data_IF_181433138336
#
_entry.id   IF_181433138336
#
_cell.length_a   1.000
_cell.length_b   1.000
_cell.length_c   1.000
_cell.angle_alpha   90.00
_cell.angle_beta   90.00
_cell.angle_gamma   90.00
#
_symmetry.space_group_name_H-M   'P 1'
#
loop_
_entity.id
_entity.type
_entity.pdbx_description
1 polymer ?
#
# COMPACT_ATOMS: atom_id res chain seq x y z
N UNK A 1 -10.69 -69.92 42.47
CA UNK A 1 -11.13 -68.41 41.55
C UNK A 1 -9.93 -67.78 42.05
N UNK A 2 -9.85 -67.37 42.94
CA UNK A 2 -8.85 -66.49 43.90
C UNK A 2 -7.71 -66.29 42.90
N UNK A 3 -7.06 -67.04 42.98
CA UNK A 3 -5.57 -67.87 42.65
C UNK A 3 -5.56 -67.43 41.06
N UNK A 4 -6.53 -67.82 40.43
CA UNK A 4 -6.84 -67.37 38.77
C UNK A 4 -6.75 -65.71 38.61
N UNK A 5 -7.05 -65.05 39.41
CA UNK A 5 -7.81 -63.55 39.17
C UNK A 5 -6.49 -63.09 39.54
N UNK A 6 -5.62 -63.54 41.03
CA UNK A 6 -4.16 -63.21 41.05
C UNK A 6 -3.01 -63.68 39.76
N UNK A 7 -3.22 -64.23 39.14
CA UNK A 7 -1.93 -64.60 38.58
C UNK A 7 -2.47 -63.88 37.12
N UNK A 8 -3.72 -64.04 36.76
CA UNK A 8 -4.05 -62.23 35.63
C UNK A 8 -3.55 -61.35 35.89
N UNK A 9 -3.43 -60.98 36.99
CA UNK A 9 -3.21 -59.24 37.82
C UNK A 9 -1.29 -59.43 37.53
N UNK A 10 -0.95 -60.35 38.08
CA UNK A 10 0.53 -60.34 38.04
C UNK A 10 0.62 -60.79 36.39
N UNK A 11 0.59 -61.22 35.70
CA UNK A 11 1.12 -61.24 34.64
C UNK A 11 0.76 -60.06 33.71
N UNK A 12 -0.79 -59.84 34.11
CA UNK A 12 -1.00 -58.44 33.13
C UNK A 12 -0.36 -57.20 33.91
N UNK A 13 0.39 -56.91 34.62
CA UNK A 13 1.18 -55.74 35.29
C UNK A 13 2.30 -56.12 34.55
N UNK A 14 3.15 -57.33 34.83
CA UNK A 14 4.55 -57.68 33.95
C UNK A 14 4.45 -57.67 32.39
N UNK A 15 3.27 -57.63 31.71
CA UNK A 15 3.14 -57.20 30.54
C UNK A 15 2.71 -55.95 30.36
N UNK A 16 2.05 -55.33 31.50
CA UNK A 16 2.33 -53.79 31.22
C UNK A 16 3.58 -53.10 31.18
N UNK A 17 4.33 -53.42 32.57
CA UNK A 17 5.63 -53.09 32.59
C UNK A 17 6.86 -53.41 31.44
N UNK A 18 6.37 -54.27 30.98
CA UNK A 18 7.69 -54.78 29.75
C UNK A 18 7.13 -53.92 28.80
N UNK A 19 6.08 -53.13 28.50
CA UNK A 19 5.67 -52.69 26.96
C UNK A 19 6.67 -51.47 26.79
N UNK A 20 7.50 -51.26 25.89
CA UNK A 20 8.09 -50.18 25.42
C UNK A 20 7.40 -49.13 24.08
N UNK A 21 6.68 -49.57 23.50
CA UNK A 21 5.52 -48.92 22.91
C UNK A 21 4.35 -48.98 23.19
N UNK A 22 3.45 -47.71 22.76
CA UNK A 22 1.70 -47.56 22.48
C UNK A 22 0.96 -48.53 22.22
N UNK A 23 1.55 -49.13 21.20
CA UNK A 23 1.00 -50.09 20.73
C UNK A 23 0.97 -51.66 21.01
N UNK A 24 2.06 -52.20 21.46
CA UNK A 24 2.11 -53.11 22.70
C UNK A 24 1.41 -53.26 23.89
N UNK A 25 1.51 -51.61 24.72
CA UNK A 25 0.36 -51.53 25.56
C UNK A 25 -0.81 -51.88 25.23
N UNK A 26 -1.77 -51.13 24.09
CA UNK A 26 -2.72 -51.53 24.21
C UNK A 26 -3.08 -52.90 23.74
N UNK A 27 -2.01 -53.77 23.04
CA UNK A 27 -2.28 -55.06 22.41
C UNK A 27 -2.82 -56.16 24.22
N UNK A 28 -1.88 -55.36 25.06
CA UNK A 28 -1.87 -56.27 26.59
C UNK A 28 -3.28 -55.46 26.70
N UNK A 29 -3.98 -54.65 27.02
CA UNK A 29 -5.21 -54.02 26.91
C UNK A 29 -6.09 -55.15 26.43
N UNK A 30 -6.26 -55.16 25.43
CA UNK A 30 -7.14 -55.92 24.60
C UNK A 30 -7.27 -57.72 24.66
N UNK A 31 -5.61 -58.04 25.24
CA UNK A 31 -5.64 -59.48 25.39
C UNK A 31 -6.33 -59.84 27.16
N UNK A 32 -6.49 -58.66 27.74
CA UNK A 32 -6.87 -58.72 29.28
C UNK A 32 -8.22 -58.42 29.51
N UNK A 33 -8.18 -56.85 29.12
CA UNK A 33 -9.65 -56.10 29.07
C UNK A 33 -10.36 -56.22 28.33
N UNK A 34 -10.57 -56.94 27.11
CA UNK A 34 -11.11 -56.78 25.35
C UNK A 34 -12.30 -57.91 25.62
N UNK A 35 -13.42 -57.60 25.29
CA UNK A 35 -14.26 -58.99 24.95
C UNK A 35 -13.98 -59.96 24.76
N UNK A 36 -13.07 -60.58 24.44
CA UNK A 36 -12.56 -62.30 24.45
C UNK A 36 -11.11 -62.11 25.17
N UNK A 37 -10.85 -60.86 26.01
CA UNK A 37 -9.90 -60.66 27.25
C UNK A 37 -9.95 -61.48 28.41
N UNK A 38 -8.67 -62.33 29.07
CA UNK A 38 -8.84 -63.61 30.29
C UNK A 38 -9.58 -62.69 31.14
N UNK A 39 -9.51 -61.54 31.76
CA UNK A 39 -10.30 -61.20 32.62
C UNK A 39 -12.08 -61.50 32.52
N UNK A 40 -12.56 -60.77 31.06
CA UNK A 40 -13.89 -61.07 30.48
C UNK A 40 -14.42 -62.25 30.88
N UNK A 41 -13.13 -63.14 30.22
CA UNK A 41 -13.45 -64.93 30.39
C UNK A 41 -13.80 -65.49 31.79
N UNK A 42 -12.87 -64.67 33.13
CA UNK A 42 -13.19 -65.27 34.11
C UNK A 42 -14.83 -64.40 34.27
N UNK A 43 -15.54 -63.35 34.20
CA UNK A 43 -16.78 -62.84 34.29
C UNK A 43 -17.83 -64.12 33.77
N UNK A 44 -17.55 -64.24 32.49
CA UNK A 44 -18.31 -64.99 32.22
C UNK A 44 -18.74 -66.52 32.44
N UNK A 45 -17.00 -66.91 33.06
CA UNK A 45 -17.18 -68.24 34.02
C UNK A 45 -17.99 -68.10 35.31
N UNK A 46 -18.79 -66.83 35.92
CA UNK A 46 -19.43 -66.57 37.51
C UNK A 46 -20.58 -67.38 37.29
N UNK A 47 -20.87 -68.05 36.06
CA UNK A 47 -22.35 -68.68 36.04
C UNK A 47 -22.19 -70.02 36.83
N UNK A 48 -21.05 -70.68 37.04
CA UNK A 48 -20.45 -71.44 37.58
C UNK A 48 -20.26 -71.77 38.91
N UNK A 49 -20.16 -70.68 39.87
CA UNK A 49 -19.77 -70.53 41.01
C UNK A 49 -21.16 -70.30 42.07
N UNK A 50 -21.20 -70.67 43.33
CA UNK A 50 -22.62 -70.72 43.68
C UNK A 50 -22.65 -69.50 44.48
N UNK A 51 -24.11 -69.19 44.71
CA UNK A 51 -24.71 -68.25 44.83
C UNK A 51 -24.21 -67.14 45.52
N UNK A 52 -23.56 -67.78 46.40
CA UNK A 52 -23.41 -67.30 48.23
C UNK A 52 -22.17 -66.42 47.94
N UNK A 53 -21.08 -67.06 47.01
CA UNK A 53 -19.62 -66.49 46.42
C UNK A 53 -19.71 -65.35 45.50
N UNK A 54 -20.58 -65.25 44.91
CA UNK A 54 -20.48 -64.21 43.68
C UNK A 54 -20.61 -63.37 43.95
N UNK A 55 -20.84 -62.27 45.02
CA UNK A 55 -20.63 -61.17 45.19
C UNK A 55 -19.20 -60.87 45.64
N UNK A 56 -18.56 -61.58 46.06
CA UNK A 56 -17.33 -61.26 47.05
C UNK A 56 -16.33 -61.70 45.61
N UNK A 57 -16.59 -62.78 44.71
CA UNK A 57 -15.59 -63.04 43.31
C UNK A 57 -15.68 -61.65 42.69
N UNK A 58 -17.33 -60.94 42.60
CA UNK A 58 -17.86 -59.97 41.49
C UNK A 58 -16.63 -58.58 42.16
N UNK A 59 -16.42 -58.57 43.37
CA UNK A 59 -15.47 -57.42 43.93
C UNK A 59 -14.07 -57.69 43.33
N UNK A 60 -13.63 -58.87 43.40
CA UNK A 60 -12.69 -59.56 43.47
C UNK A 60 -11.99 -58.99 41.73
N UNK A 61 -12.69 -59.53 40.74
CA UNK A 61 -12.67 -58.92 39.46
C UNK A 61 -12.90 -57.68 39.41
N UNK A 62 -13.78 -56.48 40.04
CA UNK A 62 -13.93 -55.67 39.74
C UNK A 62 -11.97 -54.59 40.42
N UNK A 63 -11.65 -54.87 41.59
CA UNK A 63 -10.33 -54.31 42.27
C UNK A 63 -9.40 -54.99 41.16
N UNK A 64 -9.37 -56.00 40.96
CA UNK A 64 -8.24 -56.35 39.75
C UNK A 64 -8.44 -55.59 38.79
N UNK A 65 -9.75 -55.47 38.17
CA UNK A 65 -9.41 -54.56 36.56
C UNK A 65 -9.24 -53.06 36.96
N UNK A 66 -9.47 -52.76 38.12
CA UNK A 66 -9.28 -51.30 38.46
C UNK A 66 -8.01 -51.46 38.90
N UNK A 67 -7.16 -51.75 39.24
CA UNK A 67 -5.96 -51.80 39.73
C UNK A 67 -5.13 -52.29 38.22
N UNK A 68 -5.06 -53.42 36.96
CA UNK A 68 -4.82 -52.90 35.86
C UNK A 68 -4.78 -51.94 35.33
N UNK A 69 -6.35 -51.51 35.47
CA UNK A 69 -6.84 -50.00 34.28
C UNK A 69 -5.83 -48.87 34.91
N UNK A 70 -5.58 -49.00 35.92
CA UNK A 70 -4.67 -47.82 36.97
C UNK A 70 -2.74 -47.84 36.36
N UNK A 71 -2.43 -49.40 36.08
CA UNK A 71 -0.86 -49.32 35.78
C UNK A 71 -0.80 -49.16 34.38
N UNK A 72 -2.38 -49.42 33.43
CA UNK A 72 -1.91 -49.11 31.93
C UNK A 72 -2.24 -47.63 32.02
N UNK A 73 -2.95 -47.19 32.70
CA UNK A 73 -3.13 -45.36 32.38
C UNK A 73 -1.62 -45.11 32.72
N UNK A 74 -0.77 -45.11 33.94
CA UNK A 74 0.64 -44.60 34.42
C UNK A 74 1.36 -45.01 33.47
N UNK A 75 1.47 -46.36 33.24
CA UNK A 75 2.22 -46.51 31.70
C UNK A 75 2.32 -46.14 30.54
N UNK A 76 1.04 -45.77 29.77
CA UNK A 76 0.74 -45.21 28.75
C UNK A 76 1.27 -43.39 28.98
N UNK A 77 0.93 -42.97 29.88
CA UNK A 77 1.39 -41.58 30.24
C UNK A 77 2.75 -41.29 30.51
N UNK A 78 3.62 -42.14 30.99
CA UNK A 78 4.99 -42.77 31.05
C UNK A 78 5.69 -42.44 29.45
N UNK A 79 4.91 -43.89 28.67
CA UNK A 79 5.34 -43.95 27.01
C UNK A 79 5.26 -42.93 26.31
N UNK A 80 3.91 -42.24 26.64
CA UNK A 80 3.49 -40.69 25.54
C UNK A 80 4.31 -39.79 26.11
N UNK A 81 5.10 -39.40 27.28
CA UNK A 81 5.88 -38.43 27.62
C UNK A 81 7.14 -38.64 27.18
N UNK A 82 8.17 -39.75 27.19
CA UNK A 82 9.09 -40.46 26.55
C UNK A 82 8.89 -40.34 25.30
N UNK A 83 7.69 -40.52 24.13
CA UNK A 83 7.56 -40.64 22.80
C UNK A 83 7.63 -38.95 22.69
N UNK A 84 7.21 -37.78 23.56
CA UNK A 84 7.20 -36.67 23.36
C UNK A 84 8.64 -36.25 23.40
N UNK A 85 9.32 -36.55 24.23
CA UNK A 85 11.00 -35.95 24.71
C UNK A 85 11.71 -36.27 23.89
N UNK A 86 11.23 -37.73 23.12
CA UNK A 86 12.27 -37.93 21.95
C UNK A 86 11.67 -36.84 20.50
N UNK A 87 10.57 -36.76 20.44
CA UNK A 87 10.08 -36.08 19.68
C UNK A 87 11.29 -34.46 19.33
N UNK A 88 10.54 -34.03 20.74
CA UNK A 88 11.56 -32.59 21.25
C UNK A 88 12.72 -32.41 20.78
N UNK A 89 13.08 -33.70 21.48
CA UNK A 89 15.35 -33.59 21.21
C UNK A 89 15.44 -33.57 19.66
N UNK A 90 14.80 -34.20 18.73
CA UNK A 90 14.61 -34.01 17.30
C UNK A 90 14.08 -33.19 16.62
N UNK A 91 13.57 -32.51 17.34
CA UNK A 91 13.26 -31.00 17.20
C UNK A 91 13.74 -29.85 17.12
N UNK A 92 15.42 -30.04 16.81
CA UNK A 92 16.14 -29.01 17.00
C UNK A 92 15.87 -27.76 16.45
N UNK A 93 15.41 -26.34 16.68
CA UNK A 93 15.09 -25.56 15.96
C UNK A 93 16.21 -24.28 16.45
N UNK A 94 17.41 -24.18 15.68
CA UNK A 94 18.09 -22.66 15.73
C UNK A 94 17.93 -21.62 16.09
N UNK A 95 17.36 -21.53 17.08
CA UNK A 95 17.10 -19.89 17.53
C UNK A 95 17.95 -18.78 17.44
N UNK A 96 19.09 -19.02 17.06
CA UNK A 96 20.28 -18.21 16.67
C UNK A 96 20.27 -17.99 15.51
N UNK A 97 19.44 -18.47 14.31
CA UNK A 97 19.38 -18.03 12.54
C UNK A 97 18.23 -16.92 12.89
N UNK A 98 18.65 -15.78 12.44
CA UNK A 98 17.87 -14.62 11.91
C UNK A 98 16.22 -14.95 11.87
N UNK A 99 15.47 -14.46 11.81
CA UNK A 99 14.20 -14.49 11.90
C UNK A 99 13.98 -13.85 9.80
N UNK A 100 12.84 -14.48 9.25
CA UNK A 100 13.24 -13.96 7.59
C UNK A 100 12.69 -12.25 7.75
N UNK A 101 13.11 -11.42 7.90
CA UNK A 101 12.87 -9.97 7.90
C UNK A 101 11.73 -10.00 6.99
N UNK A 102 11.08 -9.71 6.75
CA UNK A 102 9.60 -9.45 5.86
C UNK A 102 10.00 -7.51 5.31
N UNK A 103 10.25 -7.46 4.07
CA UNK A 103 10.65 -6.85 3.10
C UNK A 103 9.24 -5.37 3.61
N UNK A 104 9.76 -4.26 3.68
CA UNK A 104 8.54 -2.89 3.92
C UNK A 104 8.23 -2.83 2.96
N UNK A 105 7.42 -2.42 2.18
CA UNK A 105 7.41 -1.87 0.47
C UNK A 105 7.65 -0.69 1.07
N UNK A 106 8.60 0.18 0.19
CA UNK A 106 8.48 1.49 -0.29
C UNK A 106 7.69 2.38 -1.53
N UNK A 107 7.28 3.54 -0.84
CA UNK A 107 6.78 4.33 -2.06
C UNK A 107 7.18 4.73 -3.29
N UNK A 108 6.93 4.91 -4.68
CA UNK A 108 7.50 5.70 -5.51
C UNK A 108 7.88 6.79 -5.03
N UNK A 109 8.98 7.59 -5.40
CA UNK A 109 9.18 9.01 -5.63
C UNK A 109 8.10 9.97 -5.98
N UNK A 110 7.97 9.52 -7.24
CA UNK A 110 6.89 10.40 -7.81
C UNK A 110 6.10 10.39 -6.58
N UNK A 111 5.25 9.04 -5.71
CA UNK A 111 4.16 9.25 -5.06
C UNK A 111 4.08 9.74 -3.95
N UNK A 112 5.36 10.25 -3.14
CA UNK A 112 5.70 11.18 -2.40
C UNK A 112 5.83 12.39 -2.24
N UNK A 113 6.25 12.93 -4.09
CA UNK A 113 6.34 14.04 -4.43
C UNK A 113 4.73 14.96 -3.86
N UNK A 114 3.93 13.90 -4.77
CA UNK A 114 2.47 14.13 -5.43
C UNK A 114 1.72 14.22 -3.95
N UNK A 115 2.01 13.44 -2.87
CA UNK A 115 1.37 13.39 -1.49
C UNK A 115 1.75 14.83 -0.51
N UNK A 116 3.43 15.28 -1.11
CA UNK A 116 3.61 16.35 -0.33
C UNK A 116 2.90 17.52 -0.96
N UNK A 117 2.95 17.85 -2.30
CA UNK A 117 2.36 18.87 -3.03
C UNK A 117 0.97 18.87 -2.56
N UNK A 118 -0.32 17.68 -2.80
CA UNK A 118 -1.61 17.37 -2.27
C UNK A 118 -1.72 18.54 -0.48
N UNK A 119 -0.41 17.79 0.28
CA UNK A 119 -0.46 18.02 1.61
C UNK A 119 -0.45 19.82 1.38
N UNK A 120 0.31 20.40 0.80
CA UNK A 120 0.48 21.52 1.23
C UNK A 120 -0.64 22.50 0.63
N UNK A 121 -1.27 21.89 -0.80
CA UNK A 121 -2.38 23.10 -0.70
C UNK A 121 -3.24 22.52 0.34
N UNK A 122 -4.38 21.31 0.01
CA UNK A 122 -5.07 21.10 0.94
C UNK A 122 -4.84 21.78 2.37
N UNK A 123 -3.75 22.01 2.83
CA UNK A 123 -3.52 23.27 4.03
C UNK A 123 -4.07 24.08 4.01
N UNK A 124 -3.59 24.81 2.81
CA UNK A 124 -3.96 26.68 1.93
C UNK A 124 -5.54 26.41 1.69
N UNK A 125 -6.22 25.05 1.86
CA UNK A 125 -7.48 24.76 1.63
C UNK A 125 -8.38 24.95 0.28
N UNK A 126 -7.09 24.13 -0.70
CA UNK A 126 -7.82 24.22 -2.10
C UNK A 126 -7.91 22.28 -2.30
N UNK A 127 -9.22 21.93 -2.89
CA UNK A 127 -9.77 20.42 -2.85
C UNK A 127 -8.73 19.95 -4.27
N UNK A 128 -8.64 18.85 -4.07
CA UNK A 128 -7.84 17.65 -4.70
C UNK A 128 -9.15 16.72 -5.48
N UNK A 129 -9.17 17.38 -6.93
CA UNK A 129 -10.48 17.06 -8.13
C UNK A 129 -9.14 16.41 -9.10
N UNK A 130 -9.91 14.92 -9.08
CA UNK A 130 -9.68 14.36 -10.50
C UNK A 130 -10.95 14.11 -11.65
N UNK A 131 -9.96 13.80 -13.08
CA UNK A 131 -10.88 13.96 -13.91
C UNK A 131 -9.81 12.82 -14.88
N UNK A 132 -11.14 12.16 -16.35
CA UNK A 132 -10.78 11.76 -17.27
C UNK A 132 -8.82 11.85 -17.86
N UNK A 133 -8.61 10.42 -17.73
CA UNK A 133 -7.42 10.61 -19.29
C UNK A 133 -7.88 10.93 -20.79
N UNK A 134 -8.61 9.94 -20.75
CA UNK A 134 -9.13 10.22 -22.38
C UNK A 134 -10.27 11.21 -22.38
N UNK A 135 -9.97 12.50 -22.94
CA UNK A 135 -10.86 13.37 -22.88
C UNK A 135 -11.22 14.13 -24.03
N UNK A 136 -12.17 14.89 -24.28
CA UNK A 136 -12.79 15.33 -25.50
C UNK A 136 -11.71 16.81 -25.85
N UNK A 137 -11.73 16.51 -27.25
CA UNK A 137 -10.79 18.08 -27.58
C UNK A 137 -11.54 19.16 -27.28
N UNK A 138 -12.66 19.01 -27.30
CA UNK A 138 -13.16 20.71 -26.30
C UNK A 138 -12.48 21.16 -25.18
N UNK A 139 -12.69 19.92 -24.10
CA UNK A 139 -12.57 20.10 -23.00
C UNK A 139 -10.60 20.56 -22.85
N UNK A 140 -9.99 19.62 -23.52
CA UNK A 140 -8.59 19.95 -23.69
C UNK A 140 -7.91 21.29 -24.50
N UNK A 141 -8.55 21.60 -25.10
CA UNK A 141 -8.13 23.01 -26.34
C UNK A 141 -9.19 23.78 -26.05
N UNK A 142 -10.64 23.58 -26.89
CA UNK A 142 -11.20 24.63 -27.32
C UNK A 142 -11.78 25.52 -26.36
N UNK A 143 -12.35 24.97 -24.56
CA UNK A 143 -12.74 25.22 -23.69
C UNK A 143 -11.46 26.44 -23.37
N UNK A 144 -10.35 26.34 -23.55
CA UNK A 144 -9.13 27.08 -22.77
C UNK A 144 -8.61 28.10 -23.94
N UNK A 145 -9.33 28.52 -24.28
CA UNK A 145 -9.59 29.45 -25.27
C UNK A 145 -8.06 29.55 -26.84
N UNK A 146 -7.75 28.42 -27.44
CA UNK A 146 -6.81 28.27 -28.38
C UNK A 146 -7.83 28.10 -29.73
N UNK A 147 -7.55 28.72 -30.38
CA UNK A 147 -7.42 29.33 -32.00
C UNK A 147 -6.16 28.51 -32.63
N UNK A 148 -5.21 28.75 -31.84
CA UNK A 148 -4.08 27.46 -32.50
C UNK A 148 -3.34 27.62 -31.36
N UNK A 149 -3.46 26.81 -30.15
CA UNK A 149 -2.20 26.03 -29.37
C UNK A 149 -1.55 24.91 -29.90
N UNK A 150 -0.39 25.73 -29.50
CA UNK A 150 1.03 24.99 -29.90
C UNK A 150 0.89 23.44 -29.79
N UNK A 151 0.12 23.01 -28.41
CA UNK A 151 -0.06 21.34 -28.43
C UNK A 151 -1.14 20.67 -29.19
N UNK A 152 -1.62 21.51 -29.78
CA UNK A 152 -2.92 21.02 -30.99
C UNK A 152 -2.01 20.55 -31.93
N UNK A 153 -1.39 20.46 -32.41
CA UNK A 153 -0.01 19.74 -33.21
C UNK A 153 -0.40 18.36 -33.65
N UNK A 154 -0.53 17.45 -34.32
CA UNK A 154 -0.50 16.15 -34.19
C UNK A 154 0.41 15.72 -33.74
N UNK A 155 1.63 16.62 -34.21
CA UNK A 155 2.93 15.38 -33.69
C UNK A 155 2.95 15.62 -32.50
N UNK A 156 2.55 16.72 -31.86
CA UNK A 156 2.30 16.48 -29.86
C UNK A 156 1.18 16.01 -28.93
N UNK A 157 0.28 15.49 -29.91
CA UNK A 157 -0.74 14.86 -28.96
C UNK A 157 -1.05 13.92 -29.79
N UNK A 158 -1.43 13.00 -28.68
CA UNK A 158 -2.00 11.31 -29.05
C UNK A 158 -3.97 11.43 -29.20
N UNK A 159 -3.82 11.98 -30.56
CA UNK A 159 -5.57 11.80 -30.52
C UNK A 159 -5.75 9.97 -31.17
N UNK A 160 -7.23 9.83 -30.34
CA UNK A 160 -7.89 8.58 -30.40
C UNK A 160 -8.74 8.29 -31.64
N UNK A 161 -9.23 10.03 -32.20
CA UNK A 161 -10.18 10.40 -32.99
C UNK A 161 -10.29 11.65 -33.35
N UNK A 162 -11.31 12.41 -34.31
CA UNK A 162 -10.96 13.60 -34.23
C UNK A 162 -11.23 14.75 -33.45
N UNK A 163 -11.94 13.89 -32.40
CA UNK A 163 -12.62 14.53 -31.58
C UNK A 163 -12.65 14.03 -29.68
N UNK A 164 -11.31 13.11 -29.54
CA UNK A 164 -11.24 12.39 -28.44
C UNK A 164 -9.28 12.15 -28.73
N UNK A 165 -9.41 12.78 -27.14
CA UNK A 165 -7.35 12.93 -26.91
C UNK A 165 -7.42 12.13 -25.73
N UNK A 166 -5.91 11.95 -25.86
CA UNK A 166 -5.55 11.83 -24.29
C UNK A 166 -4.72 13.04 -23.80
N UNK A 167 -5.38 13.40 -23.05
CA UNK A 167 -5.12 14.71 -22.32
C UNK A 167 -3.79 14.83 -22.03
N UNK A 168 -3.28 16.06 -22.88
CA UNK A 168 -2.03 16.82 -22.63
C UNK A 168 -1.31 17.36 -21.64
N UNK A 169 -2.31 17.98 -20.43
CA UNK A 169 -2.72 18.80 -19.46
C UNK A 169 -3.86 18.26 -18.71
N UNK A 170 -3.92 18.74 -17.45
CA UNK A 170 -5.33 18.63 -16.70
C UNK A 170 -5.93 19.92 -16.36
N UNK A 171 -5.38 20.47 -17.31
CA UNK A 171 -6.55 21.52 -17.41
C UNK A 171 -7.89 21.52 -17.81
N UNK A 172 -8.33 20.74 -18.59
CA UNK A 172 -9.74 19.51 -18.43
C UNK A 172 -10.10 19.44 -17.35
N UNK A 173 -9.81 19.47 -16.74
CA UNK A 173 -10.55 19.30 -14.94
C UNK A 173 -10.82 20.68 -14.75
N UNK A 174 -10.10 21.65 -14.78
CA UNK A 174 -10.84 23.17 -14.90
C UNK A 174 -11.74 23.44 -15.24
N UNK A 175 -11.72 23.25 -16.35
CA UNK A 175 -13.25 23.31 -17.20
C UNK A 175 -14.42 22.93 -16.58
N UNK A 176 -14.26 21.75 -16.45
CA UNK A 176 -15.35 20.69 -15.31
C UNK A 176 -16.29 21.79 -14.25
N UNK A 177 -14.80 21.56 -13.64
CA UNK A 177 -15.40 22.27 -11.87
C UNK A 177 -15.53 23.63 -12.42
N UNK A 178 -15.49 24.53 -13.19
CA UNK A 178 -15.84 25.85 -13.63
C UNK A 178 -17.25 25.76 -14.40
N UNK A 179 -17.31 25.01 -15.61
CA UNK A 179 -19.36 23.96 -15.33
C UNK A 179 -20.04 23.92 -14.60
N UNK A 180 -19.57 23.02 -13.32
CA UNK A 180 -20.41 23.02 -12.57
C UNK A 180 -21.05 24.31 -11.57
N UNK A 181 -20.43 25.43 -11.94
CA UNK A 181 -21.39 26.82 -11.71
C UNK A 181 -21.12 26.89 -9.84
N UNK A 182 -20.25 26.04 -9.44
CA UNK A 182 -19.99 26.43 -8.34
C UNK A 182 -19.25 26.93 -7.32
N UNK A 183 -19.55 28.42 -6.96
CA UNK A 183 -18.34 29.16 -6.88
C UNK A 183 -18.62 29.97 -5.17
N UNK A 184 -17.10 30.07 -4.12
CA UNK A 184 -15.58 30.40 -5.16
C UNK A 184 -15.16 29.18 -5.18
N UNK A 185 -14.13 28.82 -6.16
CA UNK A 185 -13.39 27.80 -6.57
C UNK A 185 -12.01 28.05 -6.09
N UNK A 186 -11.83 26.47 -5.64
CA UNK A 186 -9.88 26.42 -5.01
C UNK A 186 -9.90 24.80 -5.43
N UNK A 187 -8.60 24.34 -6.09
CA UNK A 187 -8.46 23.36 -6.31
C UNK A 187 -7.54 22.96 -7.00
N UNK A 188 -7.13 21.65 -6.81
CA UNK A 188 -5.58 21.27 -7.27
C UNK A 188 -6.27 19.85 -8.44
N UNK A 189 -5.95 19.83 -9.70
CA UNK A 189 -6.31 18.31 -10.50
C UNK A 189 -4.68 18.09 -10.92
N UNK A 190 -4.09 16.64 -9.66
CA UNK A 190 -3.13 15.79 -10.15
C UNK A 190 -3.50 14.90 -11.08
N UNK A 191 -2.42 14.75 -11.83
CA UNK A 191 -3.26 13.35 -12.92
C UNK A 191 -1.71 13.18 -14.00
N UNK A 192 -2.47 11.97 -14.51
CA UNK A 192 -1.18 11.54 -15.87
C UNK A 192 -1.83 12.69 -16.89
N UNK A 193 -0.99 12.86 -17.95
CA UNK A 193 -0.92 13.54 -19.15
C UNK A 193 0.13 12.49 -20.25
N UNK A 194 -0.25 13.24 -21.23
CA UNK A 194 0.44 12.85 -22.51
C UNK A 194 0.63 13.31 -23.72
N UNK A 195 2.23 13.59 -24.37
CA UNK A 195 2.39 14.22 -25.40
C UNK A 195 3.38 13.04 -25.72
N UNK A 196 3.45 13.12 -27.21
CA UNK A 196 3.87 12.34 -28.36
C UNK A 196 5.60 13.09 -28.55
N UNK A 197 6.36 13.23 -27.26
CA UNK A 197 7.71 13.38 -27.01
C UNK A 197 8.85 12.18 -26.97
N UNK A 198 9.67 12.32 -27.56
CA UNK A 198 10.56 11.55 -27.71
C UNK A 198 11.01 11.49 -25.71
N UNK A 199 11.79 9.72 -25.56
CA UNK A 199 12.24 9.85 -24.76
C UNK A 199 13.54 9.96 -24.46
N UNK A 200 13.51 11.33 -23.37
CA UNK A 200 15.05 11.80 -23.18
C UNK A 200 15.18 11.80 -21.58
N UNK A 201 16.38 12.35 -21.05
CA UNK A 201 16.59 12.91 -19.82
C UNK A 201 15.43 13.65 -18.73
N UNK A 202 14.97 14.14 -19.74
CA UNK A 202 13.72 15.53 -19.05
C UNK A 202 12.39 15.40 -19.87
N UNK A 203 12.18 14.28 -20.63
CA UNK A 203 10.75 14.18 -21.36
C UNK A 203 10.20 12.49 -21.62
N UNK A 204 9.15 12.39 -20.97
CA UNK A 204 8.20 11.03 -21.01
C UNK A 204 7.73 11.36 -21.90
N UNK A 205 6.64 10.12 -23.06
CA UNK A 205 5.37 10.80 -23.75
C UNK A 205 4.29 10.58 -22.61
N UNK A 206 4.38 9.77 -21.79
CA UNK A 206 3.58 10.03 -20.24
C UNK A 206 3.95 10.47 -18.65
N UNK A 207 3.64 11.09 -18.42
CA UNK A 207 4.02 12.10 -17.40
C UNK A 207 3.09 12.42 -16.44
N UNK A 208 3.35 13.10 -15.19
CA UNK A 208 2.04 13.67 -14.08
C UNK A 208 2.21 15.21 -14.49
N UNK A 209 0.90 15.73 -14.13
CA UNK A 209 1.08 17.50 -13.63
C UNK A 209 0.02 17.24 -12.60
N UNK A 210 0.56 18.53 -11.92
CA UNK A 210 -0.63 18.79 -10.79
C UNK A 210 -0.89 20.66 -11.23
N UNK A 211 -2.28 21.12 -11.51
CA UNK A 211 -2.54 22.20 -12.28
C UNK A 211 -3.24 22.69 -10.75
N UNK A 212 -3.89 23.56 -10.28
CA UNK A 212 -4.49 24.64 -9.59
C UNK A 212 -5.00 25.95 -9.94
N UNK A 213 -6.34 26.32 -9.66
CA UNK A 213 -7.30 27.34 -9.98
C UNK A 213 -7.57 27.81 -8.72
N UNK A 214 -7.86 29.05 -8.91
CA UNK A 214 -8.62 29.36 -7.77
C UNK A 214 -9.32 30.80 -8.91
N UNK A 215 -10.78 30.35 -8.50
CA UNK A 215 -11.78 31.83 -8.99
C UNK A 215 -12.56 32.28 -7.95
N UNK A 216 -12.39 33.19 -7.41
CA UNK A 216 -13.68 34.17 -6.51
C UNK A 216 -13.56 35.68 -7.28
N UNK A 217 -14.16 36.59 -6.54
CA UNK A 217 -14.29 37.68 -6.50
C UNK A 217 -13.12 38.90 -6.41
N UNK A 218 -12.62 39.49 -7.02
CA UNK A 218 -11.48 40.45 -6.74
C UNK A 218 -10.03 39.63 -6.70
N UNK A 219 -9.74 38.34 -7.31
CA UNK A 219 -8.62 37.88 -7.55
C UNK A 219 -7.82 38.48 -8.48
N UNK A 220 -6.71 38.51 -7.84
CA UNK A 220 -5.51 39.69 -8.29
C UNK A 220 -4.31 38.54 -8.95
N UNK A 221 -3.31 39.61 -9.37
CA UNK A 221 -2.26 38.38 -9.48
C UNK A 221 -1.03 38.69 -8.26
N UNK A 222 -1.40 39.55 -7.63
CA UNK A 222 -0.84 39.69 -5.89
C UNK A 222 -0.98 38.42 -5.10
N UNK A 223 -2.48 38.09 -5.42
CA UNK A 223 -2.94 36.84 -4.69
C UNK A 223 -1.91 35.16 -5.54
N UNK A 224 -2.24 34.97 -6.70
CA UNK A 224 -1.23 33.87 -7.36
C UNK A 224 0.27 34.24 -6.95
N UNK A 225 0.87 35.52 -6.70
CA UNK A 225 2.14 35.22 -6.29
C UNK A 225 2.40 34.97 -4.84
N UNK A 226 1.53 35.29 -4.05
CA UNK A 226 1.44 34.99 -2.39
C UNK A 226 1.00 33.50 -2.35
N UNK A 227 -0.01 33.08 -3.16
CA UNK A 227 -0.11 31.62 -3.35
C UNK A 227 1.52 30.59 -3.46
N UNK A 228 1.83 30.95 -4.73
CA UNK A 228 2.67 30.60 -5.12
C UNK A 228 4.61 30.86 -4.46
N UNK A 229 4.70 31.90 -4.16
CA UNK A 229 5.68 32.09 -2.63
C UNK A 229 5.56 31.20 -1.74
N UNK A 230 3.81 31.22 -0.76
CA UNK A 230 4.04 30.10 0.16
C UNK A 230 4.53 28.37 -0.10
N UNK A 231 3.81 28.43 -1.26
CA UNK A 231 4.07 26.76 -1.90
C UNK A 231 5.15 26.70 -2.29
N UNK A 232 6.25 27.39 -2.64
CA UNK A 232 7.49 27.35 -2.88
C UNK A 232 8.26 27.14 -1.55
N UNK A 233 7.85 28.06 -0.10
CA UNK A 233 8.64 28.22 0.52
C UNK A 233 8.31 26.49 1.41
N UNK A 234 7.13 25.83 1.92
CA UNK A 234 6.74 25.65 2.02
C UNK A 234 7.64 22.82 1.73
N UNK A 235 7.36 23.78 0.49
CA UNK A 235 8.37 22.67 -0.59
C UNK A 235 9.48 22.77 -0.49
N UNK A 236 10.15 23.58 -0.44
CA UNK A 236 11.48 23.62 -0.82
C UNK A 236 12.41 24.48 0.28
N UNK A 237 11.76 24.90 1.33
CA UNK A 237 12.59 25.32 2.90
C UNK A 237 11.99 27.04 2.53
N UNK A 238 11.74 27.72 3.39
CA UNK A 238 11.48 28.87 4.18
C UNK A 238 12.60 30.44 3.65
N UNK A 239 13.58 29.76 3.03
CA UNK A 239 14.84 30.83 2.70
C UNK A 239 14.80 30.86 1.11
N UNK A 240 13.98 29.84 0.69
CA UNK A 240 13.78 30.36 -1.00
C UNK A 240 12.60 31.53 -1.22
N UNK A 241 13.43 32.32 -2.32
CA UNK A 241 12.62 33.45 -3.08
C UNK A 241 12.21 32.93 -4.52
N UNK A 242 11.44 33.60 -4.72
CA UNK A 242 10.35 33.15 -5.87
C UNK A 242 10.53 34.43 -7.05
N UNK A 243 10.70 34.27 -8.35
CA UNK A 243 11.06 34.98 -9.29
C UNK A 243 9.96 34.96 -10.62
N UNK A 244 8.72 35.81 -10.89
CA UNK A 244 8.07 35.55 -11.87
C UNK A 244 8.80 36.50 -13.15
N UNK A 245 8.73 36.05 -14.20
CA UNK A 245 8.82 36.59 -15.50
C UNK A 245 7.69 36.02 -16.18
N UNK A 246 7.36 37.12 -17.17
CA UNK A 246 6.94 37.57 -17.60
C UNK A 246 6.51 36.26 -19.00
N UNK A 247 5.44 35.68 -19.37
CA UNK A 247 5.48 34.69 -20.34
C UNK A 247 4.15 34.38 -21.26
N UNK A 248 3.85 34.12 -22.35
CA UNK A 248 2.52 34.05 -22.92
C UNK A 248 1.86 32.25 -23.03
N UNK A 249 0.51 32.31 -22.04
CA UNK A 249 -0.14 30.74 -22.28
C UNK A 249 -1.55 31.44 -23.17
N UNK A 250 -2.37 30.56 -23.63
CA UNK A 250 -3.66 30.95 -24.79
C UNK A 250 -4.66 31.02 -23.48
N UNK A 251 -4.28 30.60 -22.56
CA UNK A 251 -5.44 30.09 -21.35
C UNK A 251 -5.33 31.21 -20.18
N UNK A 252 -4.46 32.01 -20.52
CA UNK A 252 -4.28 32.99 -19.25
C UNK A 252 -3.53 34.62 -19.52
N UNK A 253 -4.38 35.68 -19.06
CA UNK A 253 -3.39 37.22 -19.31
C UNK A 253 -3.77 37.65 -18.34
N UNK A 254 -2.54 38.15 -17.51
CA UNK A 254 -1.07 37.94 -17.91
C UNK A 254 -0.55 36.81 -17.37
N UNK A 255 0.13 36.00 -17.56
CA UNK A 255 0.96 35.06 -17.95
C UNK A 255 2.48 35.02 -17.52
N UNK A 256 2.36 34.33 -16.84
CA UNK A 256 4.39 34.21 -16.13
C UNK A 256 4.88 32.95 -15.99
N UNK A 257 6.06 32.70 -15.93
CA UNK A 257 6.82 31.42 -15.45
C UNK A 257 7.61 31.53 -13.83
N UNK A 258 7.04 31.11 -13.23
CA UNK A 258 7.80 30.95 -11.76
C UNK A 258 9.18 30.15 -11.47
N UNK A 259 10.59 31.14 -11.34
CA UNK A 259 11.53 30.26 -10.36
C UNK A 259 11.77 30.10 -9.18
N UNK A 260 11.85 29.73 -8.69
CA UNK A 260 12.74 29.39 -7.30
C UNK A 260 14.33 29.55 -7.31
N UNK A 261 14.86 30.21 -6.24
CA UNK A 261 16.07 30.13 -5.80
C UNK A 261 16.78 28.78 -6.23
N UNK A 262 18.10 28.70 -6.20
CA UNK A 262 18.29 27.41 -6.27
C UNK A 262 18.70 26.87 -5.16
N UNK A 263 17.84 25.73 -4.33
CA UNK A 263 18.80 25.46 -3.18
C UNK A 263 20.00 24.57 -3.08
N UNK A 264 20.70 24.21 -4.31
CA UNK A 264 21.58 23.56 -3.71
C UNK A 264 22.86 25.05 -4.38
N UNK A 265 22.93 26.09 -4.30
CA UNK A 265 23.63 27.53 -3.99
C UNK A 265 23.03 28.56 -3.40
N UNK A 266 22.25 28.41 -3.09
CA UNK A 266 21.47 29.49 -2.19
C UNK A 266 21.92 30.68 -3.29
N UNK A 267 21.22 30.86 -4.76
CA UNK A 267 21.13 31.56 -5.84
C UNK A 267 22.61 32.02 -6.10
N UNK A 268 23.41 30.91 -5.80
CA UNK A 268 25.31 31.98 -6.29
C UNK A 268 25.21 31.50 -7.65
N UNK A 269 24.63 30.70 -8.18
CA UNK A 269 25.11 29.51 -9.29
C UNK A 269 25.89 28.47 -9.46
N UNK A 270 25.30 27.14 -9.97
CA UNK A 270 25.93 26.38 -9.59
C UNK A 270 25.85 25.73 -10.84
N UNK A 271 26.34 23.98 -10.41
CA UNK A 271 26.32 23.62 -12.35
C UNK A 271 25.10 23.05 -12.19
N UNK A 272 24.11 22.42 -11.17
CA UNK A 272 22.71 22.36 -11.52
C UNK A 272 21.81 23.34 -11.85
N UNK A 273 21.95 24.51 -11.55
CA UNK A 273 21.75 25.86 -12.15
C UNK A 273 22.22 26.47 -13.32
N UNK A 274 22.86 25.66 -13.85
CA UNK A 274 23.57 25.86 -15.22
C UNK A 274 24.47 27.62 -14.80
N UNK A 275 24.25 28.34 -13.87
CA UNK A 275 25.11 29.13 -13.02
C UNK A 275 24.10 30.32 -13.18
N UNK A 276 22.95 29.81 -13.43
CA UNK A 276 22.13 31.31 -13.01
C UNK A 276 21.42 31.48 -11.91
N UNK A 277 21.56 30.84 -11.03
CA UNK A 277 21.18 30.70 -9.52
C UNK A 277 19.62 30.72 -9.15
N UNK A 278 18.90 30.08 -10.00
CA UNK A 278 17.38 30.20 -10.24
C UNK A 278 16.98 28.78 -11.15
N UNK A 279 16.03 28.39 -10.62
CA UNK A 279 15.53 27.19 -10.88
C UNK A 279 14.14 27.67 -11.99
N UNK A 280 13.74 27.12 -13.10
CA UNK A 280 11.94 27.19 -13.13
C UNK A 280 11.14 25.79 -12.57
N UNK A 281 10.12 26.51 -11.86
CA UNK A 281 9.54 25.18 -11.57
C UNK A 281 7.92 24.98 -12.17
N UNK A 282 7.79 26.34 -12.47
CA UNK A 282 6.16 26.17 -13.28
C UNK A 282 5.11 26.97 -14.01
N UNK A 283 4.47 27.39 -14.86
CA UNK A 283 4.19 28.18 -15.55
C UNK A 283 2.64 28.49 -15.03
N UNK A 284 2.23 29.85 -14.89
CA UNK A 284 1.35 30.10 -14.31
C UNK A 284 0.70 31.90 -14.78
N UNK A 285 -0.83 32.03 -14.41
CA UNK A 285 -1.11 33.28 -14.58
C UNK A 285 -2.96 34.00 -13.89
N UNK A 286 -3.20 34.67 -14.69
CA UNK A 286 -4.75 35.36 -14.59
C UNK A 286 -5.69 34.29 -15.45
N UNK A 287 -6.18 33.53 -15.09
CA UNK A 287 -7.23 33.09 -15.95
C UNK A 287 -8.31 33.54 -17.03
N UNK A 288 -8.02 33.62 -18.22
CA UNK A 288 -8.55 34.19 -19.16
C UNK A 288 -9.63 34.70 -19.51
N UNK A 289 -10.26 35.84 -19.66
CA UNK A 289 -11.74 36.18 -19.23
C UNK A 289 -12.80 35.43 -20.25
N UNK A 290 -12.07 35.16 -21.36
CA UNK A 290 -12.88 34.09 -22.46
C UNK A 290 -13.53 32.56 -21.82
N UNK A 291 -12.28 32.34 -21.44
CA UNK A 291 -12.48 31.12 -20.46
C UNK A 291 -13.41 30.91 -19.72
N UNK A 292 -13.31 32.24 -18.55
CA UNK A 292 -14.31 32.16 -17.61
C UNK A 292 -15.82 32.37 -18.22
N UNK A 293 -16.07 32.97 -19.64
CA UNK A 293 -17.59 33.24 -20.02
C UNK A 293 -17.32 31.71 -20.70
N UNK A 294 -16.89 31.16 -21.61
CA UNK A 294 -17.01 29.23 -22.03
C UNK A 294 -17.31 28.86 -21.06
N UNK A 295 -17.20 28.53 -19.89
CA UNK A 295 -17.31 27.74 -18.72
C UNK A 295 -18.79 28.43 -18.00
N UNK A 296 -19.48 29.76 -18.81
CA UNK A 296 -20.61 30.27 -18.23
C UNK A 296 -20.59 31.46 -16.91
N UNK A 297 -18.72 31.72 -16.37
CA UNK A 297 -18.63 32.46 -15.63
C UNK A 297 -18.36 34.12 -16.02
N UNK A 298 -19.40 34.70 -14.91
CA UNK A 298 -18.99 36.39 -15.40
C UNK A 298 -17.86 37.25 -15.09
N UNK A 299 -16.70 37.05 -16.33
CA UNK A 299 -15.55 37.68 -15.65
C UNK A 299 -15.68 39.02 -15.74
N UNK A 300 -16.89 40.08 -15.17
CA UNK A 300 -16.69 41.04 -14.76
C UNK A 300 -17.24 41.18 -13.41
N UNK A 301 -17.87 40.19 -12.52
CA UNK A 301 -17.89 39.72 -11.43
C UNK A 301 -16.92 38.90 -10.87
N UNK A 302 -16.01 38.18 -11.55
CA UNK A 302 -15.77 36.69 -11.29
C UNK A 302 -13.90 36.42 -11.36
N UNK A 303 -12.85 36.86 -10.72
CA UNK A 303 -11.65 36.85 -11.59
C UNK A 303 -11.10 35.25 -10.76
N UNK A 304 -10.02 35.04 -11.46
CA UNK A 304 -9.18 33.94 -10.84
C UNK A 304 -7.96 33.72 -12.02
N UNK A 305 -7.04 33.01 -10.84
CA UNK A 305 -5.77 32.62 -11.59
C UNK A 305 -5.11 30.81 -11.35
N UNK A 306 -4.73 30.94 -12.11
CA UNK A 306 -4.08 29.29 -12.60
C UNK A 306 -2.62 28.97 -12.69
N UNK A 307 -1.86 27.52 -12.49
CA UNK A 307 -0.60 27.08 -12.31
C UNK A 307 -0.83 25.54 -12.31
N UNK A 308 0.27 25.09 -13.76
CA UNK A 308 -0.07 24.22 -13.80
C UNK A 308 2.42 23.99 -13.41
N UNK A 309 2.13 22.72 -12.84
CA UNK A 309 3.96 22.18 -12.55
C UNK A 309 3.72 20.73 -13.07
N UNK A 310 5.56 20.09 -13.21
CA UNK A 310 5.12 18.63 -13.59
C UNK A 310 5.47 18.25 -12.50
N UNK A 311 5.02 17.11 -12.21
CA UNK A 311 5.45 16.55 -10.73
C UNK A 311 6.64 15.62 -11.05
N UNK A 312 7.48 15.09 -11.84
CA UNK A 312 8.65 14.62 -12.19
C UNK A 312 9.56 15.48 -11.88
N UNK A 313 9.37 16.83 -12.57
CA UNK A 313 10.05 18.01 -12.57
C UNK A 313 10.69 18.39 -10.60
N UNK A 314 9.27 18.04 -10.03
CA UNK A 314 9.25 18.55 -8.50
C UNK A 314 10.37 17.03 -7.67
N UNK A 315 9.76 15.86 -8.15
CA UNK A 315 10.77 14.97 -7.88
C UNK A 315 12.13 14.62 -8.32
N UNK A 316 12.89 15.50 -9.58
CA UNK A 316 13.96 15.30 -9.49
C UNK A 316 14.68 15.99 -9.48
N UNK A 317 14.05 17.28 -8.86
CA UNK A 317 14.53 18.59 -8.37
C UNK A 317 15.55 18.14 -6.89
N UNK A 318 14.01 17.90 -6.61
CA UNK A 318 13.65 17.35 -4.58
C UNK A 318 14.85 16.38 -4.11
N UNK A 319 14.93 15.13 -5.06
CA UNK A 319 15.69 14.06 -4.58
C UNK A 319 16.95 13.91 -5.87
N UNK A 320 17.01 14.81 -6.42
CA UNK A 320 18.50 15.14 -7.01
C UNK A 320 18.54 13.90 -8.33
N UNK A 321 17.82 13.44 -9.00
CA UNK A 321 17.36 12.62 -9.83
C UNK A 321 18.25 13.38 -10.97
N UNK A 322 19.14 12.77 -11.69
CA UNK A 322 19.60 13.45 -12.79
C UNK A 322 18.49 12.75 -14.44
N UNK A 323 17.94 11.69 -14.33
CA UNK A 323 17.30 11.25 -15.62
C UNK A 323 15.95 11.15 -15.19
N UNK A 324 15.12 11.78 -15.89
CA UNK A 324 13.94 10.92 -15.67
C UNK A 324 13.39 9.81 -15.82
N UNK A 325 14.35 9.01 -16.31
CA UNK A 325 13.92 7.68 -17.27
C UNK A 325 14.03 6.96 -15.77
N UNK A 326 14.65 7.32 -14.75
CA UNK A 326 14.74 6.32 -13.55
C UNK A 326 13.55 6.01 -12.83
N UNK A 327 12.72 7.08 -13.00
CA UNK A 327 11.47 7.33 -12.92
C UNK A 327 10.56 5.76 -13.19
N UNK A 328 10.74 5.76 -14.46
CA UNK A 328 9.90 4.77 -14.71
C UNK A 328 10.42 3.09 -15.73
N UNK A 329 11.82 3.27 -15.41
CA UNK A 329 12.85 1.72 -15.70
C UNK A 329 11.96 0.93 -14.84
N UNK A 330 11.69 1.19 -13.76
CA UNK A 330 11.32 0.11 -12.67
C UNK A 330 12.65 -0.80 -12.15
N UNK A 331 13.55 -0.13 -12.08
CA UNK A 331 14.77 -0.26 -11.46
C UNK A 331 15.01 -0.41 -9.78
N UNK A 332 14.62 -1.84 -9.06
CA UNK A 332 14.06 -2.15 -8.05
C UNK A 332 15.27 -1.43 -7.21
N UNK A 333 17.02 -1.29 -7.56
CA UNK A 333 18.09 -0.82 -7.06
C UNK A 333 17.68 0.93 -6.35
N UNK A 334 17.17 1.60 -7.49
CA UNK A 334 16.86 2.92 -7.73
C UNK A 334 15.73 2.79 -6.78
N UNK A 335 14.41 2.34 -6.89
CA UNK A 335 13.23 2.25 -6.10
C UNK A 335 13.95 2.39 -4.38
N UNK A 336 14.42 1.58 -4.04
CA UNK A 336 15.06 1.07 -2.70
C UNK A 336 15.28 2.11 -1.97
N UNK A 337 15.66 2.97 -2.69
CA UNK A 337 16.98 4.20 -2.08
C UNK A 337 15.39 5.43 -1.26
N UNK A 338 14.16 5.26 -1.69
CA UNK A 338 13.04 6.36 -1.48
C UNK A 338 12.13 5.28 0.18
#
# INVERSE_FOLDING_TARGET
MKEKLQKIREEAVRQIEEAKELNALNDVRVSVLGKKGELTAVLKGMKDVKPEDRPMVGQLVNETREAIERTLEETKKKLESAELEHRLEKEVIDVTLPAKQNSVGHRHPNMIALEEVERIFVGMGYEVVEGPEVEQDYYNFEALNPKNHPARDEQDTFYINDSIVLRTQTSPVQVRVMEEGKLPIRMIAPGRVFRSDEVDATHSPSFHQIEGMVVDKNITFADLKGTLAEFAKELFGEDTKVKFRPHHFPFTEPSAEMDVTCFKCGGKGCRFCKGEGWIEILGCGMVHPKVLRMSGIDPEEYSGFAFGVGLERIALLKYEIDDMRLLYENDIRFLKQF
#
